data_IF_138654463989
#
_entry.id   IF_138654463989
#
_cell.length_a   1.000
_cell.length_b   1.000
_cell.length_c   1.000
_cell.angle_alpha   90.00
_cell.angle_beta   90.00
_cell.angle_gamma   90.00
#
_symmetry.space_group_name_H-M   'P 1'
#
loop_
_entity.id
_entity.type
_entity.pdbx_description
1 polymer ?
#
# COMPACT_ATOMS: atom_id res chain seq x y z
N UNK A 1 -15.74 -10.72 10.99
CA UNK A 1 -14.37 -10.11 11.15
C UNK A 1 -13.03 -10.51 10.60
N UNK A 2 -12.37 -10.10 9.76
CA UNK A 2 -11.91 -10.08 8.71
C UNK A 2 -9.84 -10.05 8.70
N UNK A 3 -9.78 -10.88 7.62
CA UNK A 3 -9.09 -10.63 7.17
C UNK A 3 -8.76 -10.36 4.98
N UNK A 4 -9.06 -9.19 4.72
CA UNK A 4 -8.85 -9.04 3.25
C UNK A 4 -7.29 -9.05 2.89
N UNK A 5 -6.70 -10.01 3.29
CA UNK A 5 -5.07 -10.19 2.91
C UNK A 5 -4.90 -11.69 2.11
N UNK A 6 -5.38 -11.63 0.86
CA UNK A 6 -4.33 -12.90 0.10
C UNK A 6 -4.90 -12.37 -1.26
N UNK A 7 -3.38 -12.25 -2.06
CA UNK A 7 -3.25 -13.11 -2.83
C UNK A 7 -1.87 -14.11 -2.82
N UNK A 8 -2.36 -15.32 -2.70
CA UNK A 8 -1.35 -16.22 -3.14
C UNK A 8 -0.32 -16.26 -4.20
N UNK A 9 0.09 -15.21 -4.62
CA UNK A 9 1.39 -15.42 -5.76
C UNK A 9 2.25 -14.27 -5.56
N UNK A 10 3.63 -15.76 -5.65
CA UNK A 10 4.76 -14.79 -5.68
C UNK A 10 5.29 -13.79 -6.53
N UNK A 11 4.51 -12.92 -6.66
CA UNK A 11 5.49 -11.49 -6.97
C UNK A 11 5.95 -11.29 -6.76
N UNK A 12 7.19 -10.56 -7.49
CA UNK A 12 8.55 -9.70 -7.60
C UNK A 12 8.76 -8.61 -6.67
N UNK A 13 7.54 -7.95 -6.38
CA UNK A 13 7.48 -7.06 -4.96
C UNK A 13 6.55 -7.36 -3.57
N UNK A 14 7.83 -7.97 -3.58
CA UNK A 14 8.07 -8.56 -1.54
C UNK A 14 8.61 -7.51 -0.92
N UNK A 15 8.87 -5.89 -1.75
CA UNK A 15 9.42 -5.41 -0.60
C UNK A 15 8.45 -4.57 0.44
N UNK A 16 9.15 -5.06 1.51
CA UNK A 16 8.64 -4.80 2.62
C UNK A 16 8.61 -3.36 2.83
N UNK A 17 7.70 -2.04 3.12
CA UNK A 17 6.74 -1.30 2.92
C UNK A 17 6.95 -0.29 4.60
N UNK A 18 6.05 -1.29 5.28
CA UNK A 18 6.12 -1.18 6.31
C UNK A 18 6.68 -1.85 7.65
N UNK A 19 7.03 -1.66 8.39
CA UNK A 19 8.04 -2.82 8.98
C UNK A 19 7.08 -2.93 10.51
N UNK A 20 5.94 -1.79 10.84
CA UNK A 20 5.17 -1.73 12.21
C UNK A 20 4.03 -3.39 12.05
N UNK A 21 3.21 -2.75 10.61
CA UNK A 21 2.37 -3.62 10.79
C UNK A 21 2.68 -4.94 9.59
N UNK A 22 4.06 -5.07 8.94
CA UNK A 22 4.15 -5.60 7.57
C UNK A 22 3.74 -5.55 6.62
N UNK A 23 3.25 -4.65 6.18
CA UNK A 23 2.69 -4.18 4.90
C UNK A 23 3.72 -4.04 3.47
N UNK A 24 3.46 -4.79 2.27
CA UNK A 24 4.03 -5.21 1.53
C UNK A 24 3.82 -3.60 1.01
N UNK A 25 5.24 -3.78 -0.29
CA UNK A 25 4.71 -2.64 -1.42
C UNK A 25 3.28 -3.39 -2.46
N UNK A 26 3.05 -4.16 -2.67
CA UNK A 26 2.23 -5.11 -3.61
C UNK A 26 0.98 -5.12 -2.87
N UNK A 27 0.56 -4.60 -1.30
CA UNK A 27 -0.69 -4.59 -0.90
C UNK A 27 -0.84 -2.95 -0.82
N UNK A 28 0.32 -1.85 -1.03
CA UNK A 28 -0.29 -0.75 -1.36
C UNK A 28 -0.92 -0.36 -2.74
N UNK A 29 0.47 -1.36 -3.83
CA UNK A 29 -0.28 -0.52 -4.77
C UNK A 29 -1.95 -1.72 -5.57
N UNK A 30 -2.27 -2.34 -4.64
CA UNK A 30 -3.45 -3.42 -4.69
C UNK A 30 -4.63 -2.14 -4.21
N UNK A 31 -4.15 -1.84 -3.03
CA UNK A 31 -5.15 -0.70 -2.56
C UNK A 31 -5.80 0.45 -3.39
N UNK A 32 -4.42 1.03 -3.98
CA UNK A 32 -4.20 1.78 -4.92
C UNK A 32 -5.48 1.33 -6.42
N UNK A 33 -4.94 0.38 -7.06
CA UNK A 33 -5.54 -0.53 -7.61
C UNK A 33 -7.25 -0.33 -7.33
N UNK A 34 -7.51 -0.65 -6.11
CA UNK A 34 -8.91 -0.91 -6.09
C UNK A 34 -9.51 0.58 -5.62
N UNK A 35 -9.22 0.87 -5.96
CA UNK A 35 -9.57 2.99 -5.88
C UNK A 35 -8.70 3.50 -4.81
N UNK A 36 -7.67 3.44 -3.78
CA UNK A 36 -7.43 4.46 -2.97
C UNK A 36 -6.61 5.25 -3.92
N UNK A 37 -7.01 6.69 -2.89
CA UNK A 37 -6.18 7.75 -3.87
C UNK A 37 -5.89 8.84 -2.62
N UNK A 38 -5.71 8.38 -1.86
CA UNK A 38 -5.18 9.02 -0.47
C UNK A 38 -4.57 8.21 0.85
N UNK A 39 -3.42 8.93 1.04
CA UNK A 39 -2.73 8.15 2.46
C UNK A 39 -3.88 7.66 3.32
N UNK A 40 -4.34 8.34 3.65
CA UNK A 40 -5.71 7.38 4.32
C UNK A 40 -6.44 6.50 3.81
N UNK A 41 -6.74 6.51 2.76
CA UNK A 41 -7.45 5.46 2.17
C UNK A 41 -6.21 4.14 2.22
N UNK A 42 -5.30 4.60 1.88
CA UNK A 42 -4.16 3.28 2.10
C UNK A 42 -4.13 2.81 3.42
N UNK A 43 -4.60 3.42 4.12
CA UNK A 43 -4.07 3.42 5.95
C UNK A 43 -5.64 2.66 5.68
N UNK A 44 -6.58 2.88 5.37
CA UNK A 44 -7.89 2.53 5.75
C UNK A 44 -8.19 0.61 5.69
N UNK A 45 -7.10 0.68 4.40
CA UNK A 45 -7.14 -0.39 3.42
C UNK A 45 -5.70 -1.59 4.24
N UNK A 46 -4.52 -0.88 4.20
CA UNK A 46 -3.53 -1.66 4.91
C UNK A 46 -2.96 -1.29 6.13
N UNK A 47 -3.36 -0.86 6.71
CA UNK A 47 -2.88 -0.38 7.97
C UNK A 47 -1.63 0.51 7.78
N UNK A 48 -0.82 -0.04 6.51
CA UNK A 48 0.57 1.27 6.41
C UNK A 48 0.14 2.42 7.46
N UNK A 49 1.63 3.14 7.67
CA UNK A 49 1.63 4.04 8.36
C UNK A 49 0.86 4.46 9.81
N UNK A 50 0.03 3.81 10.04
CA UNK A 50 -0.85 3.99 11.22
C UNK A 50 -0.19 3.80 12.68
N UNK A 51 1.22 3.12 12.85
CA UNK A 51 1.86 2.95 13.73
C UNK A 51 3.07 3.80 14.11
N UNK A 52 3.61 4.16 13.54
CA UNK A 52 5.23 4.20 13.80
C UNK A 52 5.63 5.65 12.72
N UNK A 53 4.26 5.84 11.45
CA UNK A 53 4.63 6.78 10.47
C UNK A 53 5.65 6.39 9.59
N UNK A 54 6.74 6.23 9.63
CA UNK A 54 7.82 6.14 9.28
C UNK A 54 8.15 5.87 7.75
N UNK A 55 6.71 5.26 7.25
CA UNK A 55 6.72 4.33 5.97
C UNK A 55 5.39 5.53 5.11
N UNK A 56 5.03 6.32 5.77
CA UNK A 56 4.15 7.50 5.06
C UNK A 56 4.91 8.17 3.56
N UNK A 57 5.71 8.84 3.88
CA UNK A 57 7.12 9.16 3.01
C UNK A 57 6.71 7.76 1.38
N UNK A 58 7.10 7.15 1.58
CA UNK A 58 7.06 5.71 0.53
C UNK A 58 5.11 5.44 0.06
N UNK A 59 4.74 5.29 1.20
CA UNK A 59 2.89 5.50 0.36
C UNK A 59 2.72 6.86 -0.10
N UNK A 60 3.11 7.43 0.14
CA UNK A 60 2.83 8.54 -0.43
C UNK A 60 3.20 9.29 -2.32
N UNK A 61 4.94 8.91 -2.32
CA UNK A 61 5.57 7.73 -3.33
C UNK A 61 5.14 7.29 -4.09
N UNK A 62 4.86 5.79 -3.53
CA UNK A 62 3.73 5.04 -4.57
C UNK A 62 2.40 5.54 -4.58
N UNK A 63 1.67 6.21 -4.13
CA UNK A 63 0.85 7.13 -4.60
C UNK A 63 0.46 7.62 -6.06
N UNK A 64 1.83 8.95 -5.50
CA UNK A 64 1.93 9.65 -6.49
C UNK A 64 2.42 9.08 -7.70
N UNK A 65 3.08 7.84 -8.09
CA UNK A 65 3.84 7.07 -9.01
C UNK A 65 2.49 6.72 -9.74
N UNK A 66 1.78 5.96 -8.98
CA UNK A 66 0.26 4.62 -9.41
C UNK A 66 -0.80 5.94 -9.94
N UNK A 67 -0.71 7.29 -9.28
CA UNK A 67 -2.04 8.30 -9.71
C UNK A 67 -1.72 8.91 -10.81
N UNK A 68 -0.03 9.24 -10.83
CA UNK A 68 0.60 9.70 -11.67
C UNK A 68 0.70 9.20 -13.16
N UNK A 69 1.06 7.98 -12.94
CA UNK A 69 1.30 7.20 -13.93
C UNK A 69 0.01 6.35 -15.14
N UNK A 70 -1.27 6.29 -14.25
CA UNK A 70 -2.37 6.82 -14.90
C UNK A 70 -3.03 7.31 -16.36
N UNK A 71 -2.20 7.70 -16.84
CA UNK A 71 -1.73 8.95 -17.88
C UNK A 71 -0.54 8.03 -18.93
N UNK A 72 -1.09 7.39 -19.62
CA UNK A 72 -0.70 6.63 -21.23
C UNK A 72 -1.46 5.75 -21.75
#
# INVERSE_FOLDING_TARGET
>A
MTPTAAPDAPDPNTTLVCFCHGVLEAEIRRAIAEGARTVADVQAKTRASTGCGGCQPEVERLLAELLGAAKA
#
